data_IF_980910108619
#
_entry.id   IF_980910108619
#
_cell.length_a   1.000
_cell.length_b   1.000
_cell.length_c   1.000
_cell.angle_alpha   90.00
_cell.angle_beta   90.00
_cell.angle_gamma   90.00
#
_symmetry.space_group_name_H-M   'P 1'
#
loop_
_entity.id
_entity.type
_entity.pdbx_description
1 polymer ?
#
# COMPACT_ATOMS: atom_id res chain seq x y z
N UNK A 1 -48.83 -38.90 -16.47
CA UNK A 1 -49.71 -38.22 -17.68
C UNK A 1 -48.88 -39.51 -18.78
N UNK A 2 -49.87 -39.73 -19.40
CA UNK A 2 -49.71 -40.64 -20.25
C UNK A 2 -49.60 -39.88 -21.96
N UNK A 3 -48.50 -40.61 -22.43
CA UNK A 3 -48.13 -39.50 -23.97
C UNK A 3 -49.51 -39.88 -24.95
N UNK A 4 -49.82 -38.92 -25.68
CA UNK A 4 -51.32 -39.48 -26.86
C UNK A 4 -50.78 -41.00 -27.37
N UNK A 5 -49.71 -41.31 -28.16
CA UNK A 5 -49.60 -42.08 -28.78
C UNK A 5 -50.03 -43.52 -27.54
N UNK A 6 -49.22 -43.69 -26.15
CA UNK A 6 -49.91 -44.80 -25.37
C UNK A 6 -51.23 -44.70 -24.80
N UNK A 7 -51.87 -43.59 -24.98
CA UNK A 7 -53.25 -43.29 -25.03
C UNK A 7 -53.95 -44.26 -25.71
N UNK A 8 -53.31 -44.38 -27.18
CA UNK A 8 -53.54 -45.27 -28.85
C UNK A 8 -53.35 -46.34 -28.84
N UNK A 9 -52.26 -46.64 -28.30
CA UNK A 9 -52.18 -47.87 -28.07
C UNK A 9 -52.76 -48.26 -27.32
N UNK A 10 -53.07 -48.16 -26.05
CA UNK A 10 -53.82 -48.64 -25.12
C UNK A 10 -55.32 -49.15 -25.74
N UNK A 11 -56.18 -47.97 -26.12
CA UNK A 11 -57.15 -48.36 -26.77
C UNK A 11 -57.21 -49.57 -27.68
N UNK A 12 -56.14 -49.63 -28.74
CA UNK A 12 -56.19 -50.55 -30.14
C UNK A 12 -55.97 -51.73 -29.32
N UNK A 13 -55.42 -52.01 -28.12
CA UNK A 13 -55.11 -53.54 -27.82
C UNK A 13 -56.40 -54.04 -27.02
N UNK A 14 -57.51 -52.65 -26.44
CA UNK A 14 -58.57 -53.05 -25.79
C UNK A 14 -59.37 -52.98 -26.39
N UNK A 15 -59.36 -53.18 -28.62
CA UNK A 15 -60.22 -53.38 -29.62
C UNK A 15 -59.85 -55.04 -29.62
N UNK A 16 -58.43 -55.26 -29.85
CA UNK A 16 -57.93 -56.47 -29.78
C UNK A 16 -58.56 -57.31 -28.95
N UNK A 17 -58.43 -57.03 -27.83
CA UNK A 17 -58.89 -58.33 -26.93
C UNK A 17 -60.16 -58.10 -26.15
N UNK A 18 -60.62 -56.97 -26.20
CA UNK A 18 -62.13 -56.41 -25.61
C UNK A 18 -62.04 -56.44 -24.24
N UNK A 19 -60.89 -57.06 -23.51
CA UNK A 19 -60.94 -56.75 -21.78
C UNK A 19 -60.04 -55.99 -21.19
N UNK A 20 -60.27 -55.21 -20.04
CA UNK A 20 -59.68 -54.41 -19.61
C UNK A 20 -58.62 -54.85 -18.69
N UNK A 21 -58.44 -56.19 -18.39
CA UNK A 21 -57.73 -56.77 -17.39
C UNK A 21 -56.57 -57.26 -18.51
N UNK A 22 -56.89 -57.78 -19.49
CA UNK A 22 -55.67 -58.29 -20.62
C UNK A 22 -55.16 -57.42 -20.70
N UNK A 23 -55.47 -56.17 -21.16
CA UNK A 23 -54.74 -54.68 -21.99
C UNK A 23 -53.73 -53.99 -20.67
N UNK A 24 -54.77 -54.26 -19.66
CA UNK A 24 -53.48 -53.66 -18.26
C UNK A 24 -52.69 -54.57 -17.60
N UNK A 25 -52.88 -55.96 -17.90
CA UNK A 25 -51.55 -56.90 -17.65
C UNK A 25 -50.72 -56.92 -18.31
N UNK A 26 -50.71 -56.38 -20.13
CA UNK A 26 -49.96 -56.62 -21.32
C UNK A 26 -48.82 -55.45 -20.67
N UNK A 27 -49.45 -54.26 -20.70
CA UNK A 27 -49.13 -52.76 -20.94
C UNK A 27 -48.47 -52.60 -19.90
N UNK A 28 -49.01 -53.11 -18.21
CA UNK A 28 -48.78 -52.47 -17.27
C UNK A 28 -49.05 -51.30 -16.83
N UNK A 29 -50.02 -50.35 -17.53
CA UNK A 29 -50.50 -49.12 -17.22
C UNK A 29 -52.15 -49.22 -18.40
N UNK A 30 -52.65 -48.24 -18.24
CA UNK A 30 -53.05 -47.57 -17.02
C UNK A 30 -54.25 -47.86 -16.56
N UNK A 31 -54.80 -47.05 -15.28
CA UNK A 31 -55.65 -48.02 -14.08
C UNK A 31 -57.11 -48.13 -15.34
N UNK A 32 -57.73 -49.14 -15.20
CA UNK A 32 -59.22 -49.26 -15.53
C UNK A 32 -59.78 -48.46 -15.49
N UNK A 33 -59.99 -47.08 -14.51
CA UNK A 33 -61.12 -46.18 -14.84
C UNK A 33 -60.62 -45.11 -16.34
N UNK A 34 -58.93 -45.20 -16.02
CA UNK A 34 -58.55 -43.85 -17.46
C UNK A 34 -58.86 -45.22 -18.48
N UNK A 35 -58.65 -46.42 -18.76
CA UNK A 35 -58.96 -46.40 -19.45
C UNK A 35 -60.24 -46.85 -20.60
N UNK A 36 -61.22 -46.84 -19.28
CA UNK A 36 -62.58 -46.48 -19.78
C UNK A 36 -62.63 -45.68 -20.08
N UNK A 37 -62.61 -44.10 -19.59
CA UNK A 37 -62.78 -42.76 -19.80
C UNK A 37 -62.06 -42.96 -21.12
N UNK A 38 -60.84 -43.25 -21.34
CA UNK A 38 -59.86 -43.25 -22.90
C UNK A 38 -61.20 -44.13 -24.02
N UNK A 39 -61.34 -44.56 -24.05
CA UNK A 39 -62.62 -45.52 -24.55
C UNK A 39 -63.92 -45.18 -24.95
N UNK A 40 -64.26 -44.79 -23.72
CA UNK A 40 -65.73 -43.64 -24.12
C UNK A 40 -65.40 -42.52 -24.66
N UNK A 41 -64.36 -41.75 -24.54
CA UNK A 41 -63.89 -40.65 -25.10
C UNK A 41 -63.45 -40.61 -26.65
N UNK A 42 -63.05 -41.71 -27.17
CA UNK A 42 -62.45 -42.53 -28.22
C UNK A 42 -63.99 -42.68 -29.05
N UNK A 43 -64.89 -43.21 -28.33
CA UNK A 43 -66.43 -44.08 -28.95
C UNK A 43 -67.12 -42.58 -29.09
N UNK A 44 -66.97 -41.32 -28.52
CA UNK A 44 -67.76 -40.23 -28.52
C UNK A 44 -67.08 -39.08 -29.60
N UNK A 45 -65.88 -38.86 -29.50
CA UNK A 45 -65.47 -38.06 -30.57
C UNK A 45 -64.60 -38.39 -31.32
N UNK A 46 -64.60 -39.77 -31.74
CA UNK A 46 -63.47 -40.70 -32.58
C UNK A 46 -62.27 -40.32 -31.88
N UNK A 47 -61.80 -39.89 -31.32
CA UNK A 47 -59.96 -39.19 -30.88
C UNK A 47 -59.93 -39.06 -29.28
N UNK A 48 -58.37 -39.09 -29.14
CA UNK A 48 -58.46 -39.25 -27.70
C UNK A 48 -57.99 -37.89 -27.42
N UNK A 49 -58.50 -37.01 -25.79
CA UNK A 49 -58.07 -35.81 -25.83
C UNK A 49 -56.15 -35.86 -25.52
N UNK A 50 -55.99 -34.96 -26.62
CA UNK A 50 -54.11 -35.31 -26.97
C UNK A 50 -53.38 -34.27 -25.40
N UNK A 51 -54.36 -33.27 -24.83
CA UNK A 51 -53.98 -32.78 -23.59
C UNK A 51 -55.12 -32.54 -22.78
N UNK A 52 -55.26 -32.80 -21.57
CA UNK A 52 -55.97 -31.77 -20.32
C UNK A 52 -55.61 -30.43 -20.11
N UNK A 53 -56.51 -29.56 -21.00
CA UNK A 53 -56.42 -27.94 -20.96
C UNK A 53 -57.22 -28.01 -19.61
N UNK A 54 -56.87 -27.84 -18.84
CA UNK A 54 -57.84 -27.16 -17.47
C UNK A 54 -58.18 -25.80 -17.60
N UNK A 55 -59.03 -25.45 -17.73
CA UNK A 55 -59.44 -24.15 -17.94
C UNK A 55 -58.94 -23.50 -16.80
N UNK A 56 -57.90 -22.13 -17.02
CA UNK A 56 -57.61 -21.11 -16.26
C UNK A 56 -58.58 -20.28 -15.33
N UNK A 57 -58.18 -20.92 -13.68
CA UNK A 57 -59.14 -20.34 -12.60
C UNK A 57 -59.63 -18.79 -12.59
N UNK A 58 -58.79 -18.12 -13.51
CA UNK A 58 -58.70 -16.44 -13.46
C UNK A 58 -58.44 -16.05 -15.10
N UNK A 59 -59.10 -15.18 -15.30
CA UNK A 59 -58.95 -14.28 -16.84
C UNK A 59 -58.01 -13.27 -16.29
N UNK A 60 -57.51 -13.25 -17.84
CA UNK A 60 -56.30 -12.69 -18.02
C UNK A 60 -56.73 -11.11 -17.65
N UNK A 61 -57.99 -10.31 -17.70
CA UNK A 61 -58.22 -9.27 -17.26
C UNK A 61 -58.38 -9.53 -15.82
N UNK A 62 -58.82 -10.19 -14.98
CA UNK A 62 -58.56 -10.30 -13.34
C UNK A 62 -56.82 -10.70 -13.18
N UNK A 63 -56.13 -11.05 -14.01
CA UNK A 63 -54.48 -11.02 -13.58
C UNK A 63 -54.24 -9.61 -13.73
N UNK A 64 -54.28 -8.91 -14.51
CA UNK A 64 -54.14 -7.18 -15.28
C UNK A 64 -54.56 -6.59 -13.61
N UNK A 65 -55.49 -6.57 -13.50
CA UNK A 65 -56.17 -5.74 -12.84
C UNK A 65 -55.30 -6.02 -11.18
N UNK A 66 -55.08 -7.55 -11.01
CA UNK A 66 -54.55 -7.92 -9.50
C UNK A 66 -52.75 -7.58 -9.16
N UNK A 67 -52.18 -7.34 -10.60
CA UNK A 67 -50.44 -6.61 -10.93
C UNK A 67 -51.10 -5.37 -10.86
N UNK A 68 -51.73 -4.35 -11.61
CA UNK A 68 -51.64 -3.07 -11.11
C UNK A 68 -52.26 -2.43 -10.06
N UNK A 69 -53.29 -3.56 -9.67
CA UNK A 69 -53.40 -2.74 -7.89
C UNK A 69 -52.21 -3.04 -7.05
N UNK A 70 -51.51 -4.10 -7.20
CA UNK A 70 -50.21 -4.16 -6.78
C UNK A 70 -48.80 -3.34 -6.90
N UNK A 71 -48.61 -2.69 -7.95
CA UNK A 71 -47.62 -1.71 -8.70
C UNK A 71 -48.25 -0.48 -7.45
N UNK A 72 -49.40 0.21 -7.87
CA UNK A 72 -50.29 1.10 -7.17
C UNK A 72 -50.05 1.56 -5.62
N UNK A 73 -50.42 0.43 -4.99
CA UNK A 73 -50.38 0.09 -3.42
C UNK A 73 -49.67 -0.20 -2.88
N UNK A 74 -48.10 -0.01 -3.37
CA UNK A 74 -46.99 0.03 -2.51
C UNK A 74 -46.26 -1.53 -2.83
N UNK A 75 -46.39 -1.91 -3.55
CA UNK A 75 -45.94 -3.26 -3.80
C UNK A 75 -46.65 -4.47 -2.28
N UNK A 76 -47.52 -4.29 -1.94
CA UNK A 76 -47.83 -5.28 -0.95
C UNK A 76 -48.95 -6.35 -1.39
N UNK A 77 -48.67 -7.73 -0.99
CA UNK A 77 -49.15 -8.87 -1.67
C UNK A 77 -50.26 -9.14 -0.80
N UNK A 78 -50.50 -8.85 0.42
CA UNK A 78 -51.29 -9.61 1.45
C UNK A 78 -52.87 -8.60 1.34
N UNK A 79 -52.32 -6.84 0.66
CA UNK A 79 -53.35 -5.61 1.21
C UNK A 79 -53.94 -5.92 -0.51
N UNK A 80 -53.41 -6.16 -1.77
CA UNK A 80 -54.02 -6.35 -3.12
C UNK A 80 -54.93 -7.76 -2.70
N UNK A 81 -54.65 -8.67 -2.15
CA UNK A 81 -55.39 -9.85 -1.83
C UNK A 81 -56.31 -9.72 -0.65
N UNK A 82 -56.51 -9.00 0.29
CA UNK A 82 -57.70 -8.31 0.99
C UNK A 82 -58.49 -7.21 0.42
N UNK A 83 -58.14 -6.48 -0.61
CA UNK A 83 -58.83 -5.99 -1.33
C UNK A 83 -59.62 -6.71 -2.48
N UNK A 84 -59.34 -7.53 -2.88
CA UNK A 84 -59.35 -8.21 -4.44
C UNK A 84 -60.26 -9.65 -4.10
N UNK A 85 -59.74 -10.10 -3.07
CA UNK A 85 -60.98 -11.09 -2.53
C UNK A 85 -59.95 -12.81 -3.08
N UNK A 86 -59.42 -12.27 -4.64
CA UNK A 86 -58.16 -13.40 -5.35
C UNK A 86 -56.99 -12.72 -5.47
N UNK A 87 -56.14 -13.37 -6.20
CA UNK A 87 -56.40 -14.65 -5.98
C UNK A 87 -55.02 -15.55 -4.83
N UNK A 88 -54.64 -16.28 -4.57
CA UNK A 88 -53.47 -16.81 -3.45
C UNK A 88 -52.22 -15.73 -3.95
N UNK A 89 -51.55 -15.94 -2.32
CA UNK A 89 -49.82 -15.07 -2.34
C UNK A 89 -49.21 -16.12 -3.38
N UNK A 90 -49.15 -17.04 -3.75
CA UNK A 90 -48.33 -17.92 -4.64
C UNK A 90 -48.47 -17.43 -6.15
N UNK A 91 -50.17 -17.35 -6.89
CA UNK A 91 -50.46 -17.21 -8.09
C UNK A 91 -50.21 -15.70 -8.20
N UNK A 92 -50.42 -14.75 -6.84
CA UNK A 92 -50.21 -13.43 -7.68
C UNK A 92 -48.47 -12.93 -7.45
N UNK A 93 -47.81 -13.61 -6.92
CA UNK A 93 -46.22 -13.77 -7.26
C UNK A 93 -45.83 -14.17 -8.56
N UNK A 94 -46.44 -15.11 -9.10
CA UNK A 94 -46.37 -15.84 -10.15
C UNK A 94 -46.20 -14.53 -11.72
N UNK A 95 -48.10 -14.43 -11.25
CA UNK A 95 -48.69 -13.11 -12.16
C UNK A 95 -47.65 -11.94 -11.90
N UNK A 96 -47.10 -11.40 -10.97
CA UNK A 96 -45.91 -10.37 -11.13
C UNK A 96 -44.70 -10.81 -11.67
N UNK A 97 -43.64 -11.65 -11.38
CA UNK A 97 -42.82 -12.23 -12.14
C UNK A 97 -43.03 -11.98 -13.29
N UNK A 98 -44.61 -12.85 -13.88
CA UNK A 98 -44.47 -13.05 -15.34
C UNK A 98 -45.02 -11.58 -15.79
N UNK A 99 -45.28 -10.44 -15.37
CA UNK A 99 -45.74 -8.96 -16.40
C UNK A 99 -44.80 -8.05 -15.68
N UNK A 100 -44.46 -8.30 -14.31
CA UNK A 100 -43.72 -7.23 -14.09
C UNK A 100 -42.44 -7.69 -13.78
N UNK A 101 -41.49 -7.81 -14.01
CA UNK A 101 -39.97 -8.29 -13.68
C UNK A 101 -39.05 -7.07 -13.36
N UNK A 102 -39.95 -6.22 -12.03
CA UNK A 102 -38.86 -5.29 -11.28
C UNK A 102 -37.86 -6.10 -10.89
N UNK A 103 -36.62 -6.10 -10.76
CA UNK A 103 -35.83 -6.36 -9.97
C UNK A 103 -35.94 -6.77 -8.69
N UNK A 104 -36.71 -7.96 -8.12
CA UNK A 104 -36.72 -8.25 -6.64
C UNK A 104 -35.45 -8.48 -6.21
N UNK A 105 -35.09 -7.70 -5.29
CA UNK A 105 -33.91 -7.81 -4.49
C UNK A 105 -33.86 -9.13 -4.12
N UNK A 106 -33.13 -9.92 -4.81
CA UNK A 106 -32.73 -11.14 -4.22
C UNK A 106 -32.31 -11.27 -3.03
N UNK A 107 -32.65 -11.75 -2.06
CA UNK A 107 -31.71 -12.07 -1.05
C UNK A 107 -30.68 -12.93 -1.22
N UNK A 108 -29.71 -12.76 -2.07
CA UNK A 108 -29.12 -14.04 -2.45
C UNK A 108 -28.84 -15.49 -0.77
N UNK A 109 -29.59 -16.26 -0.99
CA UNK A 109 -29.59 -17.53 0.60
C UNK A 109 -28.08 -18.12 0.20
N UNK A 110 -26.72 -18.06 0.20
CA UNK A 110 -25.65 -18.56 -0.13
C UNK A 110 -24.56 -17.91 -1.21
N UNK A 111 -24.13 -16.53 -1.07
CA UNK A 111 -22.91 -16.67 -1.84
C UNK A 111 -21.81 -17.69 -1.54
N UNK A 112 -21.66 -18.38 -2.10
CA UNK A 112 -19.97 -18.96 -1.39
C UNK A 112 -18.78 -17.90 -1.59
N UNK A 113 -18.66 -17.49 -0.16
CA UNK A 113 -17.57 -16.39 0.11
C UNK A 113 -16.47 -17.69 0.20
N UNK A 114 -15.24 -17.25 -0.46
CA UNK A 114 -14.16 -18.05 0.01
C UNK A 114 -13.76 -18.15 1.27
N UNK A 115 -12.66 -19.44 1.70
CA UNK A 115 -12.24 -19.20 2.90
C UNK A 115 -11.68 -17.90 3.49
N UNK A 116 -10.90 -17.25 2.34
CA UNK A 116 -9.97 -16.25 2.90
C UNK A 116 -11.14 -15.10 2.99
N UNK A 117 -12.24 -14.48 2.70
CA UNK A 117 -13.31 -14.09 2.37
C UNK A 117 -14.14 -14.07 4.06
N UNK A 118 -13.99 -15.19 4.05
CA UNK A 118 -14.95 -15.57 5.63
C UNK A 118 -13.86 -15.43 6.89
N UNK A 119 -12.34 -15.36 6.41
CA UNK A 119 -11.42 -15.62 7.57
C UNK A 119 -11.18 -13.79 7.76
N UNK A 120 -10.95 -13.22 6.50
CA UNK A 120 -11.25 -11.79 6.57
C UNK A 120 -11.93 -11.21 7.20
N UNK A 121 -13.37 -11.39 6.58
CA UNK A 121 -14.71 -10.72 7.81
C UNK A 121 -14.43 -11.40 9.17
N UNK A 122 -14.22 -12.51 9.40
CA UNK A 122 -13.87 -13.02 11.16
C UNK A 122 -13.02 -11.96 12.10
N UNK A 123 -12.03 -11.21 11.34
CA UNK A 123 -11.07 -10.65 11.98
C UNK A 123 -11.19 -9.17 12.07
N UNK A 124 -12.29 -8.97 10.88
CA UNK A 124 -12.71 -6.87 10.76
C UNK A 124 -13.83 -7.01 12.02
N UNK A 125 -14.53 -8.05 12.71
CA UNK A 125 -15.41 -7.74 13.85
C UNK A 125 -14.72 -7.02 14.59
N UNK A 126 -13.86 -6.60 15.28
CA UNK A 126 -12.85 -6.36 16.27
C UNK A 126 -12.52 -4.83 16.17
N UNK A 127 -13.03 -4.14 15.02
CA UNK A 127 -12.91 -2.83 15.03
C UNK A 127 -13.98 -2.46 13.93
N UNK A 128 -14.77 -3.11 13.47
CA UNK A 128 -16.08 -2.33 13.49
C UNK A 128 -17.67 -2.84 13.64
N UNK A 129 -18.67 -2.33 13.37
CA UNK A 129 -19.72 -3.27 13.60
C UNK A 129 -20.13 -4.42 12.60
N UNK A 130 -20.45 -6.04 13.45
CA UNK A 130 -20.36 -6.86 12.55
C UNK A 130 -21.98 -6.53 11.53
N UNK A 131 -22.86 -5.61 11.61
CA UNK A 131 -23.56 -5.44 10.68
C UNK A 131 -22.83 -4.79 9.41
N UNK A 132 -21.91 -4.06 9.78
CA UNK A 132 -21.52 -3.09 8.41
C UNK A 132 -20.49 -4.24 7.40
N UNK A 133 -20.05 -5.31 7.77
CA UNK A 133 -19.04 -5.75 7.81
C UNK A 133 -19.93 -6.99 7.08
N UNK A 134 -21.10 -7.16 7.40
CA UNK A 134 -22.39 -8.42 7.08
C UNK A 134 -22.83 -7.51 5.55
N UNK A 135 -23.30 -6.47 5.71
CA UNK A 135 -23.39 -5.37 4.79
C UNK A 135 -22.48 -5.78 3.25
N UNK A 136 -21.11 -5.56 3.80
CA UNK A 136 -20.25 -5.27 2.94
C UNK A 136 -19.21 -5.86 2.07
N UNK A 137 -19.86 -7.39 2.97
CA UNK A 137 -19.66 -8.88 2.29
C UNK A 137 -21.32 -9.52 1.47
N UNK A 138 -22.29 -8.76 1.54
CA UNK A 138 -23.34 -9.33 0.64
C UNK A 138 -24.14 -10.14 1.62
N UNK A 139 -23.88 -10.82 2.92
CA UNK A 139 -24.13 -12.19 3.99
C UNK A 139 -25.23 -11.65 4.90
N UNK A 140 -25.96 -12.18 5.24
CA UNK A 140 -26.43 -12.00 6.73
C UNK A 140 -25.80 -11.94 7.66
N UNK A 141 -25.80 -10.74 8.88
CA UNK A 141 -25.41 -11.13 10.03
C UNK A 141 -25.34 -12.46 10.92
N UNK A 142 -26.57 -12.91 10.30
CA UNK A 142 -26.53 -14.57 11.18
C UNK A 142 -25.37 -15.54 10.37
N UNK A 143 -25.28 -15.44 8.97
CA UNK A 143 -24.26 -16.34 8.06
C UNK A 143 -22.61 -15.83 8.97
N UNK A 144 -23.04 -14.27 9.34
CA UNK A 144 -21.17 -13.84 9.65
C UNK A 144 -20.78 -14.43 11.29
N UNK A 145 -21.94 -14.14 11.74
CA UNK A 145 -21.85 -15.27 13.36
C UNK A 145 -21.34 -17.08 13.19
N UNK A 146 -21.98 -17.49 11.96
CA UNK A 146 -22.10 -19.03 11.75
C UNK A 146 -20.31 -19.35 11.35
N UNK A 147 -19.56 -17.75 10.84
CA UNK A 147 -18.74 -18.59 9.85
C UNK A 147 -17.38 -18.11 11.38
N UNK A 148 -18.03 -17.01 11.66
CA UNK A 148 -17.18 -17.31 13.05
C UNK A 148 -17.01 -18.31 14.22
N UNK A 149 -18.15 -18.87 14.26
CA UNK A 149 -18.34 -20.14 15.53
C UNK A 149 -17.54 -21.32 14.82
N UNK A 150 -17.81 -21.66 13.38
CA UNK A 150 -16.85 -22.06 12.21
C UNK A 150 -15.47 -22.18 12.70
N UNK A 151 -15.08 -21.12 12.62
CA UNK A 151 -13.52 -20.74 12.60
C UNK A 151 -13.09 -20.93 14.12
N UNK A 152 -13.54 -20.24 14.71
CA UNK A 152 -12.98 -20.19 15.76
C UNK A 152 -13.64 -20.49 17.25
N UNK A 153 -14.52 -21.53 17.05
CA UNK A 153 -15.22 -22.41 17.95
C UNK A 153 -16.65 -21.21 18.53
N UNK A 154 -17.68 -22.19 19.14
CA UNK A 154 -18.78 -21.41 19.99
C UNK A 154 -18.23 -21.04 21.02
N UNK A 155 -19.21 -19.90 21.14
CA UNK A 155 -18.20 -19.63 22.89
C UNK A 155 -16.71 -18.32 22.95
N UNK A 156 -16.05 -18.45 21.83
CA UNK A 156 -15.07 -18.00 21.22
C UNK A 156 -15.62 -16.09 21.31
N UNK A 157 -15.42 -15.21 22.65
CA UNK A 157 -16.07 -13.86 22.46
C UNK A 157 -14.73 -13.21 22.01
N UNK A 158 -15.47 -12.47 20.91
CA UNK A 158 -14.20 -11.42 19.69
C UNK A 158 -14.79 -10.36 21.05
N UNK A 159 -14.03 -9.92 21.69
CA UNK A 159 -14.00 -8.80 22.59
C UNK A 159 -13.86 -7.23 21.84
N UNK A 160 -14.70 -6.71 21.62
CA UNK A 160 -14.34 -5.01 20.95
C UNK A 160 -13.16 -5.05 21.64
N UNK A 161 -12.20 -4.38 20.75
CA UNK A 161 -10.97 -3.62 21.26
C UNK A 161 -11.77 -2.41 22.22
N UNK A 162 -11.56 -2.22 23.45
CA UNK A 162 -11.73 -1.23 23.61
C UNK A 162 -11.23 0.19 23.11
N UNK A 163 -11.98 0.56 22.44
CA UNK A 163 -11.51 1.91 21.49
C UNK A 163 -10.10 2.50 22.58
N UNK A 164 -9.56 2.83 21.83
CA UNK A 164 -8.24 2.94 22.08
C UNK A 164 -8.31 4.45 22.59
N UNK A 165 -7.95 4.51 23.90
CA UNK A 165 -8.31 5.73 24.94
C UNK A 165 -7.61 6.97 23.95
N UNK A 166 -7.94 8.36 24.29
CA UNK A 166 -6.88 8.77 23.35
C UNK A 166 -5.18 8.80 23.78
N UNK A 167 -5.23 8.39 25.09
CA UNK A 167 -4.22 8.55 25.85
C UNK A 167 -3.07 7.20 25.20
N UNK A 168 -3.45 6.12 24.62
CA UNK A 168 -2.74 4.83 23.72
C UNK A 168 -2.54 5.66 22.70
N UNK A 169 -3.59 6.74 21.54
CA UNK A 169 -3.36 6.93 20.75
C UNK A 169 -1.91 7.91 20.57
N UNK A 170 -2.11 8.95 21.90
CA UNK A 170 -0.66 10.16 22.05
C UNK A 170 0.22 8.88 22.21
N UNK A 171 0.45 7.83 22.68
CA UNK A 171 1.54 7.37 23.39
C UNK A 171 1.74 6.82 21.97
N UNK A 172 0.98 5.94 21.06
CA UNK A 172 1.60 5.55 20.03
C UNK A 172 2.34 6.58 18.95
N UNK A 173 1.91 7.79 19.22
CA UNK A 173 1.88 8.67 18.36
C UNK A 173 3.34 9.46 18.66
N UNK A 174 3.56 9.57 20.16
CA UNK A 174 4.99 9.71 20.63
C UNK A 174 6.17 8.55 20.34
N UNK A 175 5.53 7.36 20.95
CA UNK A 175 6.37 6.14 20.24
C UNK A 175 6.79 6.68 18.56
N UNK A 176 6.06 6.67 17.58
CA UNK A 176 6.91 6.83 16.27
C UNK A 176 7.18 7.90 16.26
N UNK A 177 6.99 9.19 17.01
CA UNK A 177 8.13 10.39 16.47
C UNK A 177 9.52 10.10 17.22
N UNK A 178 9.23 9.23 18.69
CA UNK A 178 10.39 8.97 18.59
C UNK A 178 11.34 8.36 17.94
N UNK A 179 10.91 7.03 17.13
CA UNK A 179 11.95 5.85 15.92
C UNK A 179 11.71 6.99 14.54
N UNK A 180 11.14 7.56 14.11
CA UNK A 180 11.71 9.06 13.63
C UNK A 180 12.32 9.93 13.81
N UNK A 181 12.88 10.45 14.51
CA UNK A 181 13.65 10.89 15.10
C UNK A 181 15.12 9.84 15.35
N UNK A 182 14.64 9.09 15.61
CA UNK A 182 16.00 7.59 15.83
C UNK A 182 16.58 7.71 14.65
N UNK A 183 15.62 7.23 13.43
CA UNK A 183 16.01 6.92 12.09
C UNK A 183 16.84 8.27 11.89
N UNK A 184 16.40 9.33 11.56
CA UNK A 184 17.15 10.68 11.74
C UNK A 184 18.55 10.44 11.69
N UNK A 185 18.75 10.47 13.05
CA UNK A 185 19.67 10.41 13.84
C UNK A 185 20.50 9.22 13.25
N UNK A 186 20.78 8.11 13.35
CA UNK A 186 20.99 7.00 12.66
C UNK A 186 20.73 7.41 11.40
N UNK A 187 20.36 8.31 10.10
CA UNK A 187 20.83 8.23 8.87
C UNK A 187 22.14 9.35 8.77
N UNK A 188 21.68 10.38 10.02
CA UNK A 188 22.90 11.38 10.22
C UNK A 188 24.61 10.46 10.35
N UNK A 189 24.38 9.56 11.12
CA UNK A 189 25.60 8.93 11.73
C UNK A 189 26.25 8.48 10.37
N UNK A 190 25.03 7.89 9.39
CA UNK A 190 25.96 7.23 8.43
C UNK A 190 26.34 7.66 7.53
N UNK A 191 25.78 9.00 7.14
CA UNK A 191 26.30 9.75 6.18
C UNK A 191 27.64 10.45 6.54
N UNK A 192 27.65 11.15 8.00
CA UNK A 192 28.93 11.42 8.63
C UNK A 192 30.30 10.27 8.49
N UNK A 193 30.11 9.05 8.69
CA UNK A 193 31.35 7.88 8.23
C UNK A 193 31.37 7.60 7.15
N UNK A 194 30.41 7.08 6.34
CA UNK A 194 30.53 7.70 5.14
C UNK A 194 31.67 8.70 4.14
N UNK A 195 30.96 9.89 4.31
CA UNK A 195 31.75 11.01 4.22
C UNK A 195 32.89 11.40 4.95
N UNK A 196 33.42 10.31 6.24
CA UNK A 196 34.29 10.50 7.06
C UNK A 196 35.82 10.00 5.90
N UNK A 197 34.90 8.24 5.47
CA UNK A 197 35.63 7.89 4.85
C UNK A 197 36.47 7.92 3.22
N UNK A 198 34.79 9.05 2.48
CA UNK A 198 35.91 9.94 1.29
C UNK A 198 36.75 10.72 1.50
N UNK A 199 36.69 11.65 2.45
CA UNK A 199 37.81 12.57 3.17
C UNK A 199 38.83 12.11 3.58
N UNK A 200 38.85 11.01 4.31
CA UNK A 200 39.90 10.50 5.30
C UNK A 200 39.99 9.52 3.89
N UNK A 201 41.66 9.40 3.32
CA UNK A 201 42.12 8.30 2.55
C UNK A 201 42.75 6.94 3.04
N UNK A 202 41.97 6.22 2.84
CA UNK A 202 41.81 4.71 2.89
C UNK A 202 42.22 4.09 4.18
N UNK A 203 43.81 4.30 4.82
CA UNK A 203 44.32 4.20 5.34
C UNK A 203 44.88 4.71 7.14
N UNK A 204 43.59 5.43 7.42
CA UNK A 204 43.47 5.61 8.83
C UNK A 204 42.08 5.23 9.07
N UNK A 205 42.44 4.35 10.07
CA UNK A 205 41.28 4.08 11.36
C UNK A 205 40.20 4.88 11.53
N UNK A 206 38.86 4.39 11.20
CA UNK A 206 37.38 4.93 10.69
C UNK A 206 37.11 5.31 12.65
N UNK A 207 38.31 5.90 13.24
CA UNK A 207 37.68 6.68 14.69
C UNK A 207 37.41 8.32 14.37
N UNK A 208 36.31 8.64 14.78
CA UNK A 208 35.74 9.78 14.60
C UNK A 208 36.54 10.49 15.35
N UNK A 209 36.96 10.13 16.36
CA UNK A 209 37.88 10.47 17.94
C UNK A 209 39.27 11.36 17.61
N UNK A 210 40.10 10.46 16.43
CA UNK A 210 41.27 10.51 15.99
C UNK A 210 41.35 11.84 15.19
N UNK A 211 40.04 12.19 14.48
CA UNK A 211 40.25 13.58 13.42
C UNK A 211 40.41 14.68 14.41
N UNK A 212 41.81 15.60 13.50
CA UNK A 212 41.81 16.78 13.61
C UNK A 212 40.28 17.50 13.91
N UNK A 213 40.63 18.87 14.52
CA UNK A 213 39.61 20.04 14.83
C UNK A 213 39.15 20.17 13.24
N UNK A 214 40.22 20.56 11.90
CA UNK A 214 40.00 21.22 11.17
C UNK A 214 39.45 19.88 10.12
N UNK A 215 39.72 18.83 10.56
CA UNK A 215 39.17 17.44 9.54
C UNK A 215 37.47 17.57 9.86
N UNK A 216 37.35 17.63 10.69
CA UNK A 216 36.04 17.74 11.48
C UNK A 216 35.03 19.04 11.12
N UNK A 217 35.60 20.40 10.79
CA UNK A 217 35.46 21.09 10.12
C UNK A 217 34.93 21.23 8.79
N UNK A 218 35.97 20.27 7.81
CA UNK A 218 35.45 20.14 6.75
C UNK A 218 34.19 19.08 6.53
N UNK A 219 34.36 18.03 7.41
CA UNK A 219 33.13 17.02 7.52
C UNK A 219 31.87 17.56 7.39
N UNK A 220 31.83 18.83 8.61
CA UNK A 220 31.08 19.47 8.57
C UNK A 220 29.93 20.18 7.69
N UNK A 221 31.26 21.09 6.92
CA UNK A 221 30.93 21.85 6.03
C UNK A 221 30.05 21.30 4.56
N UNK A 222 30.81 19.73 4.45
CA UNK A 222 30.26 18.85 3.29
C UNK A 222 28.96 18.48 3.99
N UNK A 223 28.36 18.26 5.25
CA UNK A 223 27.30 17.73 5.54
C UNK A 223 26.37 19.17 5.56
N UNK A 224 26.34 20.27 5.46
CA UNK A 224 25.53 21.12 6.48
C UNK A 224 24.62 21.62 5.04
N UNK A 225 24.54 21.44 3.79
CA UNK A 225 23.45 21.76 3.32
C UNK A 225 22.44 20.35 3.51
N UNK A 226 22.46 19.28 4.16
CA UNK A 226 21.69 18.39 4.45
C UNK A 226 21.20 17.85 5.95
N UNK A 227 22.12 18.79 7.31
CA UNK A 227 21.43 18.49 8.03
C UNK A 227 21.74 20.01 8.99
N UNK A 228 21.35 19.94 9.63
CA UNK A 228 21.24 21.42 10.70
C UNK A 228 22.44 20.96 11.47
N UNK A 229 23.39 22.29 11.64
CA UNK A 229 24.35 22.48 12.31
C UNK A 229 24.99 22.27 13.77
N UNK A 230 23.59 22.39 14.37
CA UNK A 230 23.38 22.07 15.69
C UNK A 230 23.99 20.43 16.11
N UNK A 231 23.11 19.83 15.07
CA UNK A 231 23.21 18.26 15.40
C UNK A 231 24.43 17.61 15.16
N UNK A 232 25.13 18.21 13.40
CA UNK A 232 26.15 18.05 13.15
C UNK A 232 27.52 17.82 14.38
N UNK A 233 27.28 19.20 15.05
CA UNK A 233 28.46 19.63 16.12
C UNK A 233 28.46 18.61 17.44
N UNK A 234 27.18 18.43 17.69
CA UNK A 234 26.51 16.96 18.79
C UNK A 234 27.24 15.82 18.78
N UNK A 235 26.97 15.44 17.28
CA UNK A 235 27.47 13.73 16.70
C UNK A 235 28.86 14.03 16.34
N UNK A 236 29.74 14.71 16.07
CA UNK A 236 30.99 14.97 15.51
C UNK A 236 32.24 15.32 17.13
N UNK A 237 31.15 15.87 18.13
CA UNK A 237 32.01 16.25 19.36
C UNK A 237 32.56 17.13 18.95
N UNK A 238 32.39 18.48 18.76
CA UNK A 238 33.02 19.58 18.66
C UNK A 238 32.25 20.63 18.95
N UNK A 239 33.31 21.69 19.85
CA UNK A 239 32.54 23.04 19.90
C UNK A 239 32.12 23.90 19.01
N UNK A 240 31.41 24.88 19.07
CA UNK A 240 31.00 25.86 17.75
C UNK A 240 31.70 26.64 17.91
N UNK A 241 32.69 27.13 18.94
CA UNK A 241 33.66 28.65 19.22
C UNK A 241 34.96 27.86 18.36
N UNK A 242 35.30 26.08 18.38
CA UNK A 242 36.53 25.28 17.59
C UNK A 242 36.06 25.51 16.41
N UNK A 243 34.53 24.95 15.80
CA UNK A 243 34.55 24.73 14.20
C UNK A 243 34.21 26.34 13.45
N UNK A 244 33.65 27.53 14.35
CA UNK A 244 33.64 28.70 13.71
C UNK A 244 34.92 29.48 13.54
N UNK A 245 36.22 29.04 14.57
CA UNK A 245 37.40 29.12 14.42
C UNK A 245 38.31 28.79 13.12
N UNK A 246 38.26 27.49 12.92
CA UNK A 246 38.64 26.66 11.87
C UNK A 246 38.37 26.89 10.35
N UNK A 247 36.65 26.59 10.57
CA UNK A 247 35.95 28.07 9.20
C UNK A 247 36.78 28.73 8.90
N UNK A 248 36.77 29.69 9.82
CA UNK A 248 37.41 30.96 9.31
C UNK A 248 38.78 31.11 8.88
N UNK A 249 39.57 29.94 9.54
CA UNK A 249 40.81 29.58 9.09
C UNK A 249 41.47 29.37 8.20
N UNK A 250 39.98 28.21 7.19
CA UNK A 250 40.04 27.60 5.53
C UNK A 250 39.40 28.71 5.31
N UNK A 251 38.66 29.55 5.15
CA UNK A 251 38.72 30.86 4.45
C UNK A 251 39.53 31.48 4.44
N UNK A 252 40.44 31.61 5.59
CA UNK A 252 41.85 32.71 5.77
C UNK A 252 42.62 32.32 4.53
N UNK A 253 42.78 31.11 4.58
CA UNK A 253 43.53 30.25 3.89
C UNK A 253 42.95 30.25 2.32
N UNK A 254 42.46 30.51 2.02
CA UNK A 254 41.78 30.96 0.79
C UNK A 254 41.56 32.27 -0.46
N UNK A 255 41.90 33.11 1.11
CA UNK A 255 42.30 34.57 0.50
C UNK A 255 43.11 34.85 0.00
N UNK A 256 44.34 34.57 1.15
CA UNK A 256 46.02 34.75 0.39
C UNK A 256 46.48 33.36 -1.15
N UNK A 257 45.25 32.88 -1.45
CA UNK A 257 45.61 31.44 -2.26
C UNK A 257 46.33 32.29 -3.61
N UNK A 258 45.88 32.96 -4.58
CA UNK A 258 46.39 33.46 -5.68
C UNK A 258 47.92 33.94 -4.91
N UNK A 259 47.66 35.38 -4.04
CA UNK A 259 49.25 35.43 -3.36
C UNK A 259 50.32 34.50 -3.04
N UNK A 260 49.86 33.67 -2.28
CA UNK A 260 50.79 32.55 -2.02
C UNK A 260 51.29 31.65 -3.87
N UNK A 261 50.58 31.65 -4.54
CA UNK A 261 51.20 31.03 -5.83
C UNK A 261 52.38 32.23 -6.72
N UNK A 262 51.95 33.75 -6.66
CA UNK A 262 52.53 34.29 -7.21
C UNK A 262 53.83 34.81 -6.31
N UNK A 263 53.86 34.62 -4.97
CA UNK A 263 55.06 34.37 -4.57
C UNK A 263 55.62 33.56 -4.51
N UNK A 264 55.91 32.18 -4.59
CA UNK A 264 56.16 30.90 -5.21
C UNK A 264 56.54 31.00 -6.46
N UNK A 265 55.63 31.76 -7.46
CA UNK A 265 56.57 31.90 -8.65
C UNK A 265 57.85 32.65 -9.04
N UNK A 266 57.39 34.20 -8.33
CA UNK A 266 58.67 35.19 -8.01
C UNK A 266 59.65 34.14 -7.77
N UNK A 267 59.48 34.00 -6.36
CA UNK A 267 61.03 32.63 -5.45
C UNK A 267 61.41 31.72 -6.55
N UNK A 268 60.81 31.35 -7.07
CA UNK A 268 61.53 30.05 -8.64
C UNK A 268 61.98 31.00 -9.21
N UNK A 269 61.52 31.66 -9.64
CA UNK A 269 62.15 32.84 -11.02
C UNK A 269 63.21 33.61 -10.21
N UNK A 270 63.26 33.52 -9.21
CA UNK A 270 64.77 34.32 -8.57
C UNK A 270 65.36 33.32 -8.08
N UNK A 271 65.53 32.12 -8.62
CA UNK A 271 66.51 30.81 -8.31
C UNK A 271 66.69 30.98 -6.80
N UNK A 272 65.61 31.13 -5.59
CA UNK A 272 65.21 30.85 -4.59
C UNK A 272 66.48 31.65 -3.60
N UNK A 273 67.19 32.67 -4.43
CA UNK A 273 68.09 33.54 -3.79
C UNK A 273 67.26 35.03 -3.16
N UNK A 274 66.07 34.86 -3.06
CA UNK A 274 64.99 36.10 -2.99
C UNK A 274 64.40 36.33 -2.12
N UNK A 275 65.03 36.84 -0.47
CA UNK A 275 64.03 36.97 0.67
C UNK A 275 63.07 37.62 0.32
N UNK A 276 62.04 37.68 1.49
CA UNK A 276 60.89 38.47 2.16
C UNK A 276 60.93 39.83 1.43
N UNK A 277 61.87 40.83 1.66
CA UNK A 277 62.15 41.88 1.11
C UNK A 277 61.80 42.11 -0.21
N UNK A 278 62.79 41.52 -0.85
CA UNK A 278 62.96 41.68 -2.68
C UNK A 278 61.74 40.59 -3.04
N UNK A 279 61.18 39.76 -2.65
CA UNK A 279 60.03 39.61 -2.72
C UNK A 279 58.60 40.24 -3.20
N UNK A 280 59.05 40.99 -1.70
CA UNK A 280 57.56 42.29 -1.42
C UNK A 280 57.51 43.27 -2.64
N UNK A 281 59.65 43.69 -2.67
CA UNK A 281 59.73 44.44 -3.89
C UNK A 281 58.78 43.94 -5.19
N UNK A 282 59.49 42.96 -5.30
CA UNK A 282 58.83 42.46 -7.25
C UNK A 282 57.13 41.92 -7.09
N UNK A 283 56.64 41.97 -5.92
CA UNK A 283 55.18 42.03 -6.01
C UNK A 283 54.54 43.11 -6.05
N UNK A 284 55.25 44.25 -5.25
CA UNK A 284 54.93 45.29 -5.77
C UNK A 284 54.82 45.82 -7.23
N UNK A 285 55.74 45.13 -8.14
CA UNK A 285 56.00 45.80 -9.20
C UNK A 285 54.75 45.15 -9.97
N UNK A 286 54.43 43.92 -9.75
CA UNK A 286 52.90 43.50 -10.11
C UNK A 286 52.12 43.93 -10.18
N UNK A 287 52.04 44.95 -9.08
CA UNK A 287 50.74 45.55 -8.85
C UNK A 287 50.17 45.10 -7.56
N UNK A 288 50.61 44.08 -6.76
CA UNK A 288 49.76 43.44 -5.32
C UNK A 288 50.50 43.94 -4.19
N UNK A 289 49.42 44.99 -3.87
CA UNK A 289 49.87 45.82 -2.97
C UNK A 289 49.40 44.45 -1.45
N UNK A 290 50.32 44.23 -1.05
CA UNK A 290 50.14 43.52 0.65
C UNK A 290 51.85 44.26 1.22
N UNK A 291 51.33 43.76 2.63
CA UNK A 291 52.33 44.14 3.73
C UNK A 291 53.16 43.11 3.83
N UNK A 292 54.64 43.58 3.89
CA UNK A 292 55.46 42.76 4.33
C UNK A 292 55.62 41.53 5.20
N UNK A 293 54.92 41.77 6.29
CA UNK A 293 54.64 41.38 7.55
C UNK A 293 54.29 39.94 6.67
N UNK A 294 52.76 40.13 5.96
CA UNK A 294 52.04 38.64 5.65
C UNK A 294 52.84 38.13 4.33
N UNK A 295 53.69 38.86 3.89
CA UNK A 295 54.41 38.14 2.36
C UNK A 295 55.69 37.41 3.59
N UNK A 296 56.59 37.62 4.39
CA UNK A 296 57.24 36.92 5.27
C UNK A 296 56.83 35.86 6.27
N UNK A 297 54.96 36.16 6.74
CA UNK A 297 54.35 34.91 7.11
C UNK A 297 54.00 34.02 6.49
N UNK A 298 53.51 34.03 5.11
CA UNK A 298 53.00 33.39 4.13
C UNK A 298 54.89 32.49 3.50
N UNK A 299 56.02 32.73 3.30
CA UNK A 299 57.33 32.84 3.21
C UNK A 299 57.72 31.55 3.87
N UNK A 300 57.61 31.79 5.38
CA UNK A 300 57.53 30.69 6.94
C UNK A 300 56.51 29.60 6.56
N UNK A 301 54.89 29.68 6.15
CA UNK A 301 53.86 28.97 5.95
C UNK A 301 54.26 27.57 5.42
N UNK A 302 54.80 28.62 4.09
CA UNK A 302 55.40 27.40 2.66
C UNK A 302 56.78 27.19 2.93
N UNK A 303 57.90 26.83 3.91
CA UNK A 303 58.73 26.62 3.93
C UNK A 303 59.98 27.37 2.60
N UNK A 304 59.50 28.68 2.62
CA UNK A 304 60.26 29.27 0.98
C UNK A 304 62.08 29.43 1.56
N UNK A 305 62.52 28.60 2.03
CA UNK A 305 63.93 29.29 3.01
C UNK A 305 64.60 29.51 1.56
N UNK A 306 65.60 30.88 2.20
CA UNK A 306 66.48 30.94 1.12
C UNK A 306 67.77 29.88 1.05
N UNK A 307 68.32 29.52 -0.53
CA UNK A 307 69.97 29.25 -0.65
C UNK A 307 70.94 29.81 -0.26
N UNK A 308 71.27 30.45 1.13
CA UNK A 308 71.76 31.37 1.78
C UNK A 308 73.87 30.74 1.31
N UNK A 309 74.39 30.04 1.07
CA UNK A 309 76.22 29.77 0.94
C UNK A 309 76.15 30.20 2.65
N UNK A 310 76.66 29.02 3.25
CA UNK A 310 76.69 29.30 4.37
C UNK A 310 78.88 29.98 4.92
N UNK A 311 79.03 30.84 4.50
CA UNK A 311 79.96 31.64 4.69
C UNK A 311 80.74 31.09 5.71
N UNK A 312 82.00 30.03 5.42
CA UNK A 312 83.10 29.71 6.87
C UNK A 312 83.42 30.93 7.37
N UNK A 313 83.76 31.39 8.66
CA UNK A 313 84.30 32.00 9.16
C UNK A 313 85.74 31.83 8.74
N UNK A 314 86.64 32.41 8.26
CA UNK A 314 87.92 32.68 8.21
C UNK A 314 88.76 31.70 9.33
N UNK A 315 89.32 30.74 9.44
CA UNK A 315 90.18 30.28 10.59
C UNK A 315 91.31 30.25 9.86
N UNK A 316 92.35 30.49 10.80
CA UNK A 316 93.88 31.31 10.32
C UNK A 316 94.41 29.81 10.77
N UNK A 317 93.86 28.50 10.83
CA UNK A 317 94.44 26.98 11.50
C UNK A 317 93.66 25.93 10.02
N UNK A 318 93.46 26.65 8.89
CA UNK A 318 92.94 25.62 8.08
C UNK A 318 93.27 24.72 7.02
N UNK A 319 94.89 24.91 7.20
CA UNK A 319 95.91 23.93 5.92
C UNK A 319 97.21 23.31 6.78
N UNK A 320 96.93 22.20 7.58
CA UNK A 320 97.53 21.11 7.75
C UNK A 320 96.81 19.80 6.71
N UNK A 321 97.88 19.65 5.54
CA UNK A 321 97.65 18.51 5.08
C UNK A 321 98.23 17.60 5.41
N UNK A 322 96.93 16.38 5.05
CA UNK A 322 97.57 14.67 5.34
C UNK A 322 96.40 14.46 4.19
#
# INVERSE_FOLDING_TARGET
MYAYKEKLKAINLYFKYESYAAVINELGYPSRLALRNWIEGHKRHGDVKKEITRRSKYTEKQKQTAVAHYLEYGKCYSRTIRMLGYPSRALLTNWVMEMAPQSRKFKRNGINLTSKEKEAGVLLTRNTSAQKIADDMGVSRESHYQYKDQLLGKGVSINKMKKPSDTDVNKLKDQVKQLQDELSQLQMQKDILEKAGEIIKKDQSIFLEALTNQEKTTLIDALRPKYKLSQLLTSIDIPKSSYCYHKKQLALRNKYNYVRVQIIDVFKAGKRRYGYRRIHASLKNIGIILSEKIVRHIMREKNLVLESIKMRKYSSYGEDIT
#
